data_IF_308042493806
#
_entry.id   IF_308042493806
#
_cell.length_a   1.000
_cell.length_b   1.000
_cell.length_c   1.000
_cell.angle_alpha   90.00
_cell.angle_beta   90.00
_cell.angle_gamma   90.00
#
_symmetry.space_group_name_H-M   'P 1'
#
loop_
_entity.id
_entity.type
_entity.pdbx_description
1 polymer ?
#
# COMPACT_ATOMS: atom_id res chain seq x y z
N UNK A 1 77.59 15.66 0.37
CA UNK A 1 77.12 14.73 1.38
C UNK A 1 75.78 14.61 1.11
N UNK A 2 75.09 13.46 0.79
CA UNK A 2 73.75 13.09 -0.54
C UNK A 2 72.71 13.13 0.19
N UNK A 3 71.06 14.07 -0.48
CA UNK A 3 69.96 13.98 -0.04
C UNK A 3 68.98 13.65 -1.39
N UNK A 4 68.79 12.42 -1.62
CA UNK A 4 67.91 11.86 -1.59
C UNK A 4 66.44 12.18 -2.71
N UNK A 5 66.45 11.69 -3.73
CA UNK A 5 65.07 11.65 -4.82
C UNK A 5 64.26 11.24 -4.30
N UNK A 6 62.97 11.58 -4.09
CA UNK A 6 61.60 11.01 -4.16
C UNK A 6 60.46 12.08 -4.94
N UNK A 7 60.04 10.96 -5.82
CA UNK A 7 59.13 11.24 -6.71
C UNK A 7 57.58 10.68 -6.71
N UNK A 8 56.86 11.54 -6.11
CA UNK A 8 55.59 10.79 -5.40
C UNK A 8 54.64 10.44 -6.65
N UNK A 9 54.58 9.40 -7.49
CA UNK A 9 52.92 9.79 -8.37
C UNK A 9 51.99 9.62 -7.78
N UNK A 10 50.75 10.44 -7.76
CA UNK A 10 49.50 10.69 -7.03
C UNK A 10 48.89 9.48 -8.20
N UNK A 11 48.67 8.29 -8.18
CA UNK A 11 47.76 7.38 -8.74
C UNK A 11 46.37 7.85 -8.06
N UNK A 12 45.61 8.75 -8.69
CA UNK A 12 43.96 8.86 -8.31
C UNK A 12 43.72 7.37 -8.60
N UNK A 13 42.90 7.11 -7.44
CA UNK A 13 42.18 5.85 -7.96
C UNK A 13 40.72 6.49 -7.78
N UNK A 14 39.51 6.48 -9.16
CA UNK A 14 38.63 6.90 -9.55
C UNK A 14 37.47 5.88 -8.97
N UNK A 15 37.17 6.19 -8.02
CA UNK A 15 35.29 5.48 -7.13
C UNK A 15 34.60 5.60 -8.33
N UNK A 16 34.06 4.65 -8.89
CA UNK A 16 32.95 4.57 -9.93
C UNK A 16 32.33 4.52 -9.11
N UNK A 17 30.91 5.69 -9.23
CA UNK A 17 29.48 4.90 -8.45
C UNK A 17 29.33 4.07 -9.42
N UNK A 18 29.01 2.56 -8.97
CA UNK A 18 27.74 2.17 -9.28
C UNK A 18 26.32 2.63 -9.27
N UNK A 19 25.81 3.22 -9.86
CA UNK A 19 24.54 3.55 -10.12
C UNK A 19 23.71 2.03 -10.03
N UNK A 20 22.76 1.85 -8.90
CA UNK A 20 22.17 0.59 -8.25
C UNK A 20 20.93 0.69 -9.18
N UNK A 21 20.35 0.41 -10.47
CA UNK A 21 19.48 0.76 -11.56
C UNK A 21 18.39 -0.78 -10.56
N UNK A 22 17.55 0.03 -10.04
CA UNK A 22 16.08 -0.46 -9.18
C UNK A 22 15.48 -1.13 -9.98
N UNK A 23 15.03 -2.50 -10.31
CA UNK A 23 14.69 -3.47 -10.99
C UNK A 23 13.24 -2.92 -11.43
N UNK A 24 12.64 -2.32 -12.30
CA UNK A 24 11.33 -1.63 -12.87
C UNK A 24 10.08 -2.22 -11.88
N UNK A 25 9.12 -2.02 -11.39
CA UNK A 25 8.33 -2.92 -10.66
C UNK A 25 7.35 -3.07 -11.47
N UNK A 26 7.28 -4.43 -11.09
CA UNK A 26 6.68 -5.69 -12.36
C UNK A 26 5.28 -5.43 -11.81
N UNK A 27 3.76 -6.09 -12.52
CA UNK A 27 2.79 -5.86 -12.06
C UNK A 27 2.71 -6.88 -10.65
N UNK A 28 1.98 -6.69 -10.55
CA UNK A 28 0.79 -8.26 -9.50
C UNK A 28 0.60 -9.58 -10.14
N UNK A 29 0.36 -10.45 -9.50
CA UNK A 29 -0.54 -10.97 -10.71
C UNK A 29 -1.90 -11.03 -11.07
N UNK A 30 -2.34 -10.14 -10.19
CA UNK A 30 -3.71 -10.07 -9.87
C UNK A 30 -4.19 -8.82 -10.55
N UNK A 31 -3.26 -8.46 -11.16
CA UNK A 31 -3.78 -7.10 -11.98
C UNK A 31 -3.08 -7.17 -13.50
N UNK A 32 -2.47 -8.48 -13.78
CA UNK A 32 -1.79 -8.75 -14.80
C UNK A 32 -3.08 -8.53 -15.93
N UNK A 33 -2.45 -7.70 -17.52
CA UNK A 33 -3.52 -7.55 -17.85
C UNK A 33 -4.89 -7.17 -17.68
N UNK A 34 -5.14 -6.47 -16.52
CA UNK A 34 -5.93 -5.73 -16.32
C UNK A 34 -5.96 -4.09 -15.93
N UNK A 35 -4.75 -3.73 -16.17
CA UNK A 35 -4.55 -2.30 -15.51
C UNK A 35 -3.16 -2.29 -17.02
N UNK A 36 -3.19 -1.07 -17.24
CA UNK A 36 -2.25 -0.07 -18.04
C UNK A 36 -1.43 1.00 -16.75
N UNK A 37 -0.26 1.17 -16.52
CA UNK A 37 0.34 1.84 -16.13
C UNK A 37 0.61 3.27 -17.21
N UNK A 38 0.20 4.18 -16.36
CA UNK A 38 0.38 5.63 -16.95
C UNK A 38 1.32 6.88 -16.78
N UNK A 39 1.95 6.56 -17.47
CA UNK A 39 2.84 8.24 -18.17
C UNK A 39 2.55 9.23 -17.06
N UNK A 40 3.71 10.08 -16.51
CA UNK A 40 3.97 10.91 -15.57
C UNK A 40 2.95 12.09 -16.67
N UNK A 41 2.81 12.56 -17.63
CA UNK A 41 2.83 13.41 -18.48
C UNK A 41 1.02 12.95 -19.15
N UNK A 42 0.27 11.33 -18.86
CA UNK A 42 -1.02 11.85 -19.03
C UNK A 42 -1.81 12.33 -18.10
N UNK A 43 -2.65 13.01 -18.54
CA UNK A 43 -3.75 13.82 -18.10
C UNK A 43 -4.64 13.20 -17.34
N UNK A 44 -4.58 11.71 -17.17
CA UNK A 44 -5.37 11.22 -15.67
C UNK A 44 -4.44 10.96 -14.79
N UNK A 45 -3.00 11.20 -14.58
CA UNK A 45 -1.75 10.56 -13.92
C UNK A 45 -2.24 11.38 -12.54
N UNK A 46 -2.74 12.50 -12.23
CA UNK A 46 -3.13 13.33 -11.15
C UNK A 46 -4.30 12.81 -10.57
N UNK A 47 -4.99 11.68 -10.67
CA UNK A 47 -6.03 11.54 -9.92
C UNK A 47 -5.70 10.22 -9.40
N UNK A 48 -4.71 9.52 -9.22
CA UNK A 48 -4.00 8.69 -8.26
C UNK A 48 -3.74 9.24 -7.04
N UNK A 49 -3.25 10.55 -7.20
CA UNK A 49 -2.22 11.22 -5.96
C UNK A 49 -1.40 10.32 -5.15
N UNK A 50 -0.27 10.44 -6.33
CA UNK A 50 0.70 9.21 -5.58
C UNK A 50 1.20 9.42 -4.66
N UNK A 51 1.84 11.11 -4.59
CA UNK A 51 2.14 11.75 -3.15
C UNK A 51 1.43 11.65 -1.99
N UNK A 52 0.22 10.99 -1.93
CA UNK A 52 -0.32 10.44 -0.51
C UNK A 52 0.35 8.93 -0.17
N UNK A 53 0.28 8.11 -1.17
CA UNK A 53 0.58 7.07 -1.25
C UNK A 53 2.03 6.39 -0.51
N UNK A 54 2.95 7.42 -1.46
CA UNK A 54 4.79 6.90 -1.36
C UNK A 54 4.78 7.19 -0.03
N UNK A 55 5.23 6.47 0.86
CA UNK A 55 5.79 7.44 1.93
C UNK A 55 7.04 7.12 2.36
N UNK A 56 7.94 7.54 3.35
CA UNK A 56 9.35 7.02 3.70
C UNK A 56 9.03 5.80 4.52
N UNK A 57 10.62 5.53 4.67
CA UNK A 57 10.37 4.06 5.98
C UNK A 57 9.57 4.87 7.37
N UNK A 58 8.92 4.06 7.53
CA UNK A 58 8.04 3.64 9.20
C UNK A 58 7.15 4.76 9.28
N UNK A 59 6.79 5.39 8.18
CA UNK A 59 5.41 5.73 7.93
C UNK A 59 4.17 4.89 7.31
N UNK A 60 4.28 3.58 7.20
CA UNK A 60 3.21 3.05 6.33
C UNK A 60 2.52 3.63 5.19
N UNK A 61 1.91 2.93 4.34
CA UNK A 61 1.59 3.38 2.82
C UNK A 61 2.64 2.51 2.03
N UNK A 62 2.77 2.68 1.04
CA UNK A 62 3.61 2.00 -0.21
C UNK A 62 5.14 2.77 -0.15
N UNK A 63 6.14 1.96 -0.92
CA UNK A 63 7.98 2.38 -0.68
C UNK A 63 8.14 2.67 -1.97
N UNK A 64 7.42 2.33 -3.08
CA UNK A 64 7.23 2.91 -4.20
C UNK A 64 5.84 2.91 -5.06
N UNK A 65 5.18 3.61 -5.97
CA UNK A 65 3.84 2.94 -6.64
C UNK A 65 4.02 3.31 -8.30
N UNK A 66 3.48 2.33 -9.08
CA UNK A 66 2.96 2.54 -10.29
C UNK A 66 2.05 3.62 -10.34
N UNK A 67 1.56 4.27 -10.77
CA UNK A 67 0.28 4.84 -11.08
C UNK A 67 -0.61 4.24 -12.87
N UNK A 68 -1.64 3.62 -12.18
CA UNK A 68 -2.03 2.42 -13.13
C UNK A 68 -3.85 3.02 -13.61
N UNK A 69 -4.24 2.94 -14.79
CA UNK A 69 -5.56 2.94 -15.24
C UNK A 69 -5.91 1.33 -15.78
N UNK A 70 -7.07 1.10 -14.68
CA UNK A 70 -8.06 -0.16 -14.61
C UNK A 70 -8.58 -0.72 -15.98
N UNK A 71 -8.24 -1.22 -16.17
CA UNK A 71 -8.92 -1.97 -18.01
C UNK A 71 -9.83 -2.64 -17.88
N UNK A 72 -10.46 -3.07 -17.17
CA UNK A 72 -11.76 -3.98 -16.67
C UNK A 72 -12.20 -3.93 -15.29
N UNK A 73 -13.34 -4.22 -14.59
CA UNK A 73 -13.85 -4.56 -13.73
C UNK A 73 -13.12 -5.79 -12.62
N UNK A 74 -12.74 -4.91 -11.43
CA UNK A 74 -11.93 -5.82 -10.64
C UNK A 74 -12.11 -5.37 -9.24
N UNK A 75 -12.49 -6.99 -8.52
CA UNK A 75 -12.84 -6.92 -7.14
C UNK A 75 -11.62 -6.04 -6.33
N UNK A 76 -11.51 -4.97 -4.97
CA UNK A 76 -10.96 -5.05 -4.44
C UNK A 76 -11.69 -5.31 -3.19
N UNK A 77 -10.83 -5.68 -2.30
CA UNK A 77 -10.86 -6.09 -0.44
C UNK A 77 -10.21 -4.66 0.46
N UNK A 78 -11.51 -4.99 1.47
CA UNK A 78 -10.67 -4.12 2.66
C UNK A 78 -11.06 -4.34 4.19
N UNK A 79 -10.16 -4.62 5.17
CA UNK A 79 -11.12 -4.52 6.06
C UNK A 79 -10.98 -3.57 7.22
N UNK A 80 -12.18 -3.44 8.26
CA UNK A 80 -12.51 -1.88 8.78
C UNK A 80 -12.82 -2.64 10.13
N UNK A 81 -13.38 -1.50 10.33
CA UNK A 81 -13.88 -1.40 11.97
C UNK A 81 -15.50 -1.93 12.21
N UNK A 82 -16.16 -2.31 11.46
CA UNK A 82 -17.38 -2.67 11.53
C UNK A 82 -18.78 -1.51 11.32
N UNK A 83 -20.17 -1.95 11.34
CA UNK A 83 -20.77 -0.81 11.08
C UNK A 83 -21.08 0.06 12.08
N UNK A 84 -20.87 -0.39 13.92
CA UNK A 84 -21.08 -0.06 15.15
C UNK A 84 -20.31 0.73 15.49
N UNK A 85 -19.15 1.29 14.54
CA UNK A 85 -17.70 1.37 14.78
C UNK A 85 -17.51 3.26 13.75
N UNK A 86 -17.99 4.14 14.45
CA UNK A 86 -18.31 5.72 13.78
C UNK A 86 -17.43 6.28 14.34
N UNK A 87 -16.91 7.78 13.53
CA UNK A 87 -16.39 8.91 13.95
C UNK A 87 -17.27 9.94 14.76
N UNK A 88 -16.68 10.91 15.07
CA UNK A 88 -17.55 11.95 15.56
C UNK A 88 -18.75 12.65 14.48
N UNK A 89 -18.56 12.15 13.39
CA UNK A 89 -19.64 12.82 12.18
C UNK A 89 -20.19 11.38 11.80
N UNK A 90 -20.37 10.38 12.81
CA UNK A 90 -21.24 9.42 12.26
C UNK A 90 -20.67 8.34 11.29
N UNK A 91 -19.21 8.61 10.65
CA UNK A 91 -18.58 7.56 9.56
C UNK A 91 -17.86 7.05 9.90
N UNK A 92 -18.14 5.42 9.28
CA UNK A 92 -17.56 4.42 9.55
C UNK A 92 -15.48 4.39 8.73
N UNK A 93 -15.06 3.47 8.77
CA UNK A 93 -14.03 3.49 8.11
C UNK A 93 -13.94 2.42 7.12
N UNK A 94 -14.66 2.75 6.62
CA UNK A 94 -15.35 1.00 5.32
C UNK A 94 -15.01 1.70 4.67
N UNK A 95 -15.08 3.07 3.65
CA UNK A 95 -13.99 3.61 2.74
C UNK A 95 -12.90 4.26 3.31
N UNK A 96 -12.00 4.02 3.04
CA UNK A 96 -10.76 4.48 3.35
C UNK A 96 -9.70 4.19 1.98
N UNK A 97 -8.91 4.98 2.02
CA UNK A 97 -7.86 4.85 0.84
C UNK A 97 -7.28 3.48 0.24
N UNK A 98 -6.75 2.63 1.03
CA UNK A 98 -5.94 1.62 1.29
C UNK A 98 -6.95 0.14 1.08
N UNK A 99 -6.45 -1.01 0.07
CA UNK A 99 -7.63 -1.89 -0.25
C UNK A 99 -5.89 -2.76 -0.97
N UNK A 100 -6.89 -4.18 -1.06
CA UNK A 100 -6.12 -5.20 -1.57
C UNK A 100 -6.35 -5.55 -3.16
N UNK A 101 -5.91 -6.33 -3.71
CA UNK A 101 -6.27 -7.33 -4.81
C UNK A 101 -6.58 -8.37 -4.66
N UNK A 102 -6.16 -9.03 -3.74
CA UNK A 102 -6.35 -10.46 -3.00
C UNK A 102 -6.89 -10.12 -2.02
N UNK A 103 -7.71 -11.24 -1.79
CA UNK A 103 -9.17 -11.78 -0.85
C UNK A 103 -7.90 -12.28 0.53
N UNK A 104 -8.70 -11.29 1.66
CA UNK A 104 -7.93 -11.18 2.78
C UNK A 104 -8.07 -12.76 3.36
N UNK A 105 -6.72 -12.72 3.67
CA UNK A 105 -7.18 -14.66 4.43
C UNK A 105 -6.15 -14.79 5.44
N UNK A 106 -5.56 -15.87 6.13
CA UNK A 106 -5.26 -16.36 7.48
C UNK A 106 -6.13 -15.45 8.75
N UNK A 107 -4.93 -14.86 9.55
CA UNK A 107 -5.07 -14.86 11.22
C UNK A 107 -5.13 -12.90 10.81
N UNK A 108 -6.12 -12.35 11.39
CA UNK A 108 -6.24 -11.12 11.60
C UNK A 108 -4.64 -10.62 11.93
N UNK A 109 -3.88 -11.14 12.97
CA UNK A 109 -2.64 -10.27 13.17
C UNK A 109 -1.55 -10.80 12.22
N UNK A 110 -1.31 -11.82 11.15
CA UNK A 110 -0.72 -12.04 10.33
C UNK A 110 -0.88 -10.68 9.07
N UNK A 111 -2.28 -10.80 8.95
CA UNK A 111 -2.43 -9.73 8.03
C UNK A 111 -2.32 -8.20 8.24
N UNK A 112 -2.35 -8.13 9.56
CA UNK A 112 -1.91 -6.84 9.70
C UNK A 112 -0.02 -6.31 9.96
N UNK A 113 0.26 -7.65 10.15
CA UNK A 113 1.53 -7.20 9.44
C UNK A 113 2.16 -6.98 7.99
N UNK A 114 1.22 -8.09 7.08
CA UNK A 114 1.67 -8.04 6.05
C UNK A 114 1.33 -7.14 4.99
N UNK A 115 -0.01 -6.08 5.58
CA UNK A 115 -0.67 -5.18 5.52
C UNK A 115 -0.02 -3.57 6.27
N UNK A 116 0.68 -3.69 7.11
CA UNK A 116 1.48 -2.78 7.83
C UNK A 116 0.41 -1.66 8.57
N UNK A 117 -0.54 -2.30 8.99
CA UNK A 117 -1.85 -1.45 9.60
C UNK A 117 -1.27 -1.40 11.28
N UNK A 118 -1.57 -0.29 11.68
CA UNK A 118 -1.23 -0.20 12.92
C UNK A 118 -2.94 -0.34 13.93
N UNK A 119 -2.87 -0.84 15.30
CA UNK A 119 -4.08 -0.53 15.96
C UNK A 119 -4.86 0.26 15.89
N UNK A 120 -4.37 1.11 16.13
CA UNK A 120 -5.05 2.78 16.11
C UNK A 120 -5.65 3.17 15.39
N UNK A 121 -5.40 2.56 14.02
CA UNK A 121 -5.39 3.11 12.83
C UNK A 121 -6.89 2.07 11.95
N UNK A 122 -6.66 0.71 13.01
CA UNK A 122 -8.06 0.08 12.08
C UNK A 122 -8.03 -1.73 13.03
N UNK A 123 -9.10 -1.63 13.60
CA UNK A 123 -9.64 -2.66 13.97
C UNK A 123 -9.74 -4.14 13.38
N UNK A 124 -9.88 -3.92 12.23
CA UNK A 124 -9.77 -5.20 11.18
C UNK A 124 -10.78 -6.29 11.59
N UNK A 125 -11.85 -5.66 11.46
CA UNK A 125 -13.04 -6.76 12.12
C UNK A 125 -14.42 -7.46 11.16
N UNK A 126 -14.40 -6.23 10.18
CA UNK A 126 -14.82 -6.25 8.99
C UNK A 126 -14.12 -6.84 7.90
N UNK A 127 -14.87 -7.39 6.64
CA UNK A 127 -14.32 -7.51 5.05
C UNK A 127 -15.36 -6.91 4.55
N UNK A 128 -14.80 -5.75 3.87
CA UNK A 128 -15.54 -4.54 2.45
C UNK A 128 -15.03 -5.69 1.17
N UNK A 129 -16.14 -6.19 0.19
CA UNK A 129 -15.49 -6.13 -1.06
C UNK A 129 -16.16 -5.19 -1.76
N UNK A 130 -15.51 -4.33 -2.53
CA UNK A 130 -15.87 -3.29 -4.00
C UNK A 130 -15.24 -3.82 -4.77
N UNK A 131 -15.83 -2.95 -5.80
CA UNK A 131 -14.97 -3.33 -7.71
C UNK A 131 -14.60 -1.95 -7.80
N UNK A 132 -13.35 -2.10 -7.91
CA UNK A 132 -12.74 -1.42 -8.93
C UNK A 132 -13.48 -1.04 -10.46
N UNK A 133 -13.42 -0.22 -10.82
CA UNK A 133 -13.94 -0.01 -12.24
C UNK A 133 -13.30 0.22 -13.21
N UNK A 134 -13.32 -0.29 -14.35
CA UNK A 134 -12.61 -0.10 -15.92
C UNK A 134 -12.41 2.00 -15.66
N UNK A 135 -11.31 2.01 -16.36
CA UNK A 135 -11.34 3.29 -15.88
C UNK A 135 -10.92 4.09 -14.73
N UNK A 136 -10.43 3.45 -13.70
CA UNK A 136 -10.48 4.36 -12.30
C UNK A 136 -8.81 3.87 -12.40
N UNK A 137 -8.22 5.35 -11.54
CA UNK A 137 -6.69 5.78 -11.82
C UNK A 137 -6.69 5.96 -10.25
N UNK A 138 -5.21 4.45 -10.15
CA UNK A 138 -5.12 4.55 -8.91
C UNK A 138 -3.51 4.25 -8.88
N UNK A 139 -2.96 4.47 -7.06
CA UNK A 139 -1.70 3.78 -6.86
C UNK A 139 -1.50 2.61 -6.57
N UNK A 140 -0.24 1.88 -7.12
CA UNK A 140 -0.43 0.48 -6.52
C UNK A 140 1.01 0.71 -6.31
N UNK A 141 1.22 -0.15 -5.21
CA UNK A 141 3.01 -0.60 -4.80
C UNK A 141 2.92 -1.51 -3.70
N UNK A 142 4.13 -2.63 -3.73
CA UNK A 142 4.97 -2.77 -2.44
C UNK A 142 4.94 -1.23 -1.20
N UNK A 143 4.38 -2.68 -0.07
CA UNK A 143 4.21 -2.06 1.26
C UNK A 143 5.51 -1.17 1.78
N UNK A 144 5.16 -0.44 2.64
CA UNK A 144 5.92 0.43 3.18
C UNK A 144 5.84 0.10 4.74
N UNK A 145 6.96 0.12 5.66
CA UNK A 145 7.37 -0.46 6.86
C UNK A 145 6.76 0.77 7.57
N UNK A 146 5.86 -0.01 8.54
CA UNK A 146 5.66 1.33 10.21
C UNK A 146 5.77 0.98 11.28
N UNK A 147 6.79 2.19 11.75
CA UNK A 147 7.37 2.14 13.27
C UNK A 147 6.43 2.19 14.31
N UNK A 148 6.93 1.41 15.16
CA UNK A 148 6.01 1.96 16.93
C UNK A 148 5.52 3.30 17.03
N UNK A 149 6.41 4.15 16.75
CA UNK A 149 6.15 5.81 17.13
C UNK A 149 4.84 6.08 15.84
N UNK A 150 5.29 6.03 14.96
CA UNK A 150 3.92 6.01 14.07
C UNK A 150 2.50 5.50 14.44
N UNK A 151 2.73 3.83 14.85
CA UNK A 151 1.31 3.41 15.33
C UNK A 151 1.38 3.98 16.54
N UNK A 152 1.87 4.65 17.25
CA UNK A 152 1.48 5.31 18.36
C UNK A 152 1.58 4.70 19.69
N UNK A 153 2.54 3.56 19.68
CA UNK A 153 2.85 2.08 20.47
C UNK A 153 3.76 2.83 21.26
N UNK A 154 3.78 2.84 22.39
CA UNK A 154 5.09 2.79 23.02
C UNK A 154 5.47 1.15 24.08
N UNK A 155 5.01 0.53 23.82
CA UNK A 155 5.96 -0.64 23.98
C UNK A 155 6.51 -1.04 22.87
N UNK A 156 6.83 -0.62 21.76
CA UNK A 156 7.70 -0.65 20.40
C UNK A 156 6.70 -2.56 20.21
N UNK A 157 6.10 -3.01 20.01
CA UNK A 157 5.08 -4.18 19.58
C UNK A 157 4.68 -3.63 17.57
N UNK A 158 3.86 -2.60 17.80
CA UNK A 158 3.82 -2.21 16.56
C UNK A 158 4.75 -1.88 15.42
N UNK A 159 5.42 -2.61 15.04
CA UNK A 159 6.78 -2.31 14.22
C UNK A 159 6.63 -3.54 13.16
N UNK A 160 6.55 -2.59 12.07
CA UNK A 160 5.97 -4.12 11.07
C UNK A 160 6.99 -3.57 9.55
N UNK A 161 7.77 -4.98 8.97
CA UNK A 161 8.83 -4.17 7.99
C UNK A 161 7.87 -3.77 7.04
N UNK A 162 8.98 -3.36 5.82
CA UNK A 162 7.90 -3.20 4.82
C UNK A 162 7.87 -4.49 3.84
N UNK A 163 6.59 -4.66 3.00
CA UNK A 163 6.60 -5.72 2.55
C UNK A 163 6.49 -5.54 0.40
N UNK A 164 7.71 -6.14 -0.19
CA UNK A 164 7.59 -5.99 -1.46
C UNK A 164 6.93 -7.35 -2.04
N UNK A 165 6.20 -8.32 -1.27
CA UNK A 165 5.08 -9.21 -2.25
C UNK A 165 3.89 -8.88 -2.65
N UNK A 166 2.93 -8.35 -1.09
CA UNK A 166 1.87 -8.05 -1.30
C UNK A 166 1.57 -6.58 -1.69
N UNK A 167 1.25 -6.14 -2.83
CA UNK A 167 1.07 -4.97 -3.27
C UNK A 167 -0.35 -4.62 -2.60
N UNK A 168 -0.37 -3.48 -2.35
CA UNK A 168 -1.41 -2.54 -1.98
C UNK A 168 -1.52 -1.52 -3.36
N UNK A 169 -3.61 -1.03 -3.13
CA UNK A 169 -3.95 -0.40 -3.53
C UNK A 169 -4.16 1.12 -2.72
N UNK A 170 -3.93 2.38 -3.81
CA UNK A 170 -4.33 3.12 -3.04
C UNK A 170 -5.21 4.35 -4.12
N UNK A 171 -6.77 3.96 -3.44
CA UNK A 171 -7.74 5.47 -3.88
C UNK A 171 -7.95 6.59 -3.03
N UNK A 172 -7.90 7.71 -3.68
CA UNK A 172 -7.68 9.06 -3.09
C UNK A 172 -9.40 9.02 -3.20
N UNK A 173 -9.39 9.50 -2.03
CA UNK A 173 -11.15 10.21 -1.84
C UNK A 173 -11.93 9.02 -2.52
N UNK A 174 -12.31 7.54 -2.05
CA UNK A 174 -13.09 6.96 -2.52
C UNK A 174 -13.93 7.25 -2.31
N UNK A 175 -14.85 7.89 -1.08
CA UNK A 175 -15.92 8.28 -1.48
C UNK A 175 -16.35 9.62 -2.46
N UNK A 176 -15.77 10.08 -3.09
CA UNK A 176 -15.90 11.02 -4.28
C UNK A 176 -15.91 9.94 -4.91
N UNK A 177 -15.30 8.77 -5.58
CA UNK A 177 -15.09 8.82 -6.55
C UNK A 177 -16.07 7.28 -6.72
N UNK A 178 -17.33 7.60 -6.37
CA UNK A 178 -18.48 6.00 -6.61
C UNK A 178 -18.71 5.67 -8.48
N UNK A 179 -18.26 6.18 -9.29
CA UNK A 179 -17.80 5.92 -10.48
C UNK A 179 -16.85 5.11 -10.93
N UNK A 180 -15.68 4.77 -10.01
CA UNK A 180 -14.41 4.28 -10.22
C UNK A 180 -14.19 3.63 -9.37
N UNK A 181 -15.19 3.39 -7.84
CA UNK A 181 -15.22 2.50 -6.30
C UNK A 181 -16.21 2.43 -5.85
N UNK A 182 -16.83 1.20 -6.70
CA UNK A 182 -18.28 0.93 -6.58
C UNK A 182 -18.36 0.21 -5.46
N UNK A 183 -18.92 0.14 -4.25
CA UNK A 183 -19.01 -0.66 -3.24
C UNK A 183 -20.82 -1.18 -2.68
N UNK A 184 -20.91 -2.70 -3.13
CA UNK A 184 -22.64 -2.70 -2.15
C UNK A 184 -22.47 -2.26 -1.14
N UNK A 185 -24.15 -2.50 -0.33
CA UNK A 185 -24.56 -1.47 1.13
C UNK A 185 -23.53 -2.60 1.96
N UNK A 186 -23.58 -2.03 3.08
CA UNK A 186 -23.06 -2.68 4.32
C UNK A 186 -23.66 -3.69 4.97
N UNK A 187 -24.88 -4.03 4.27
CA UNK A 187 -25.39 -5.40 4.87
C UNK A 187 -24.82 -6.61 3.84
N UNK A 188 -24.06 -6.44 2.87
CA UNK A 188 -23.27 -7.44 2.42
C UNK A 188 -21.69 -7.63 2.69
N UNK A 189 -21.07 -6.62 3.38
CA UNK A 189 -19.84 -7.06 4.27
C UNK A 189 -20.36 -8.30 5.51
N UNK A 190 -18.87 -8.58 5.91
CA UNK A 190 -19.19 -9.63 7.05
C UNK A 190 -18.47 -9.58 7.99
N UNK A 191 -18.57 -9.84 9.62
CA UNK A 191 -17.53 -10.02 10.33
C UNK A 191 -16.63 -10.85 10.06
N UNK A 192 -15.42 -10.77 10.34
CA UNK A 192 -14.41 -11.87 10.29
C UNK A 192 -14.44 -12.89 11.05
N UNK A 193 -13.86 -13.82 10.94
CA UNK A 193 -13.32 -14.85 12.24
C UNK A 193 -11.75 -14.44 12.35
N UNK A 194 -11.32 -14.15 13.44
CA UNK A 194 -10.12 -13.42 13.51
C UNK A 194 -9.18 -14.36 13.10
N UNK A 195 -9.14 -16.12 13.68
CA UNK A 195 -8.19 -17.06 13.27
C UNK A 195 -8.07 -17.18 11.61
N UNK A 196 -9.18 -16.54 10.86
CA UNK A 196 -8.94 -17.20 9.34
C UNK A 196 -10.59 -16.08 8.34
N UNK A 197 -9.85 -14.86 8.38
CA UNK A 197 -10.29 -13.37 7.83
C UNK A 197 -11.19 -13.86 6.76
N UNK A 198 -10.86 -14.60 5.76
CA UNK A 198 -11.74 -15.50 4.84
C UNK A 198 -13.03 -15.86 5.25
N UNK A 199 -13.10 -15.72 6.38
CA UNK A 199 -14.22 -16.65 6.66
C UNK A 199 -15.25 -15.78 7.39
N UNK A 200 -16.45 -16.08 7.10
CA UNK A 200 -17.69 -14.63 8.23
C UNK A 200 -17.54 -15.74 10.17
N UNK A 201 -17.28 -14.54 11.14
CA UNK A 201 -17.65 -15.17 12.37
C UNK A 201 -18.25 -16.00 12.24
N UNK A 202 -18.45 -17.72 13.14
CA UNK A 202 -19.12 -18.50 13.55
C UNK A 202 -19.97 -18.00 14.05
#
# INVERSE_FOLDING_TARGET
MIRHISWLGASLLALGTACVQADPLAFPASLQGKAVELAPNDPDYARAAVEYAVKPAGQGGVSAALVVKITQDIPVYRMWNGPGDVNAQGNTNRLGGWWSYDAPHGPVDGYRVAYEICRDWNKLKWVATCTLKAGAVVAIGPGQSVSAQTCGDPTGAEQYPANPVDWQTFVNKPWARTSELSCPPESADYQADPLDIAKPKP
#
